data_IF_363711960269
#
_entry.id   IF_363711960269
#
_cell.length_a   1.000
_cell.length_b   1.000
_cell.length_c   1.000
_cell.angle_alpha   90.00
_cell.angle_beta   90.00
_cell.angle_gamma   90.00
#
_symmetry.space_group_name_H-M   'P 1'
#
loop_
_entity.id
_entity.type
_entity.pdbx_description
1 polymer ?
#
# COMPACT_ATOMS: atom_id res chain seq x y z
N UNK A 1 13.07 8.69 1.32
CA UNK A 1 13.15 7.29 2.48
C UNK A 1 13.25 5.92 2.14
N UNK A 2 13.92 5.33 2.89
CA UNK A 2 14.67 4.18 2.72
C UNK A 2 13.90 3.11 2.31
N UNK A 3 13.81 1.83 1.21
CA UNK A 3 13.23 0.57 1.17
C UNK A 3 13.39 -0.25 2.36
N UNK A 4 14.65 0.20 3.63
CA UNK A 4 14.22 -0.63 5.29
C UNK A 4 13.98 0.31 5.92
N UNK A 5 12.98 1.19 5.16
CA UNK A 5 12.20 1.99 6.32
C UNK A 5 10.85 1.26 6.20
N UNK A 6 10.36 1.13 5.25
CA UNK A 6 9.46 0.66 4.34
C UNK A 6 8.75 -1.22 5.05
N UNK A 7 10.20 -1.38 5.11
CA UNK A 7 10.41 -3.05 5.34
C UNK A 7 10.44 -3.35 7.17
N UNK A 8 10.84 -2.04 7.89
CA UNK A 8 10.79 -2.33 9.31
C UNK A 8 9.48 -2.21 9.39
N UNK A 9 8.59 -1.43 8.77
CA UNK A 9 7.21 -0.67 9.23
C UNK A 9 6.18 -1.84 8.84
N UNK A 10 6.65 -2.66 7.71
CA UNK A 10 5.91 -4.01 7.41
C UNK A 10 6.06 -4.48 8.65
N UNK A 11 6.95 -5.09 8.77
CA UNK A 11 7.40 -5.92 10.13
C UNK A 11 6.78 -5.55 10.91
N UNK A 12 6.89 -4.52 11.45
CA UNK A 12 6.24 -4.02 12.75
C UNK A 12 4.72 -4.18 12.60
N UNK A 13 3.74 -3.46 11.48
CA UNK A 13 2.46 -3.60 11.29
C UNK A 13 1.75 -5.46 11.58
N UNK A 14 2.43 -6.32 10.81
CA UNK A 14 2.00 -8.09 11.01
C UNK A 14 2.68 -8.49 12.59
N UNK A 15 3.20 -7.87 12.90
CA UNK A 15 3.16 -7.72 14.65
C UNK A 15 4.92 -8.83 14.59
N UNK A 16 5.86 -9.02 13.63
CA UNK A 16 6.96 -9.71 13.32
C UNK A 16 8.26 -9.08 14.23
N UNK A 17 7.58 -7.49 14.62
CA UNK A 17 8.71 -7.17 15.63
C UNK A 17 7.92 -5.62 16.27
N UNK A 18 8.31 -5.61 17.68
CA UNK A 18 8.08 -4.84 18.55
C UNK A 18 8.20 -2.88 17.72
N UNK A 19 8.66 -2.73 16.95
CA UNK A 19 8.93 -1.14 16.69
C UNK A 19 9.44 -1.36 15.37
N UNK A 20 8.68 -0.72 14.12
CA UNK A 20 9.09 -0.06 12.96
C UNK A 20 10.75 0.32 12.71
N UNK A 21 11.51 0.04 13.62
CA UNK A 21 12.98 0.87 13.89
C UNK A 21 13.75 -0.09 14.32
N UNK A 22 13.01 -1.77 14.00
CA UNK A 22 13.84 -3.54 14.86
C UNK A 22 13.99 -4.44 13.36
N UNK A 23 14.68 -5.33 13.33
CA UNK A 23 14.96 -5.88 12.60
C UNK A 23 13.88 -7.03 12.64
N UNK A 24 13.33 -8.56 11.78
CA UNK A 24 12.59 -9.23 11.55
C UNK A 24 13.03 -10.23 12.52
N UNK A 25 12.19 -11.46 13.35
CA UNK A 25 12.84 -12.62 13.96
C UNK A 25 12.84 -13.29 12.82
N UNK A 26 13.86 -14.30 12.78
CA UNK A 26 13.99 -15.03 11.51
C UNK A 26 13.31 -15.81 11.03
N UNK A 27 13.13 -16.17 9.34
CA UNK A 27 11.82 -16.80 8.71
C UNK A 27 10.89 -16.07 8.11
N UNK A 28 10.77 -14.66 8.43
CA UNK A 28 9.81 -13.77 7.61
C UNK A 28 10.56 -12.94 6.46
N UNK A 29 10.35 -13.63 5.23
CA UNK A 29 10.46 -12.68 4.01
C UNK A 29 9.71 -11.54 3.61
N UNK A 30 10.48 -10.38 3.71
CA UNK A 30 9.14 -9.13 2.91
C UNK A 30 10.27 -8.64 1.58
N UNK A 31 9.33 -8.37 0.76
CA UNK A 31 9.83 -7.95 -0.37
C UNK A 31 8.72 -6.53 -0.20
N UNK A 32 9.57 -5.34 -0.67
CA UNK A 32 9.42 -4.10 -0.90
C UNK A 32 9.55 -3.62 -2.30
N UNK A 33 8.70 -3.77 -2.92
CA UNK A 33 7.88 -2.74 -4.60
C UNK A 33 8.25 -0.99 -4.24
N UNK A 34 9.13 -0.70 -5.53
CA UNK A 34 9.20 0.96 -4.87
C UNK A 34 8.74 1.06 -6.38
N UNK A 35 8.85 2.49 -6.52
CA UNK A 35 8.28 3.09 -8.06
C UNK A 35 9.73 2.53 -9.26
N UNK A 36 9.44 2.51 -10.39
CA UNK A 36 10.63 2.00 -11.36
C UNK A 36 10.56 3.26 -12.26
N UNK A 37 9.94 4.65 -12.16
CA UNK A 37 10.17 5.17 -12.85
C UNK A 37 9.16 5.20 -14.43
N UNK A 38 8.27 4.46 -14.21
CA UNK A 38 6.79 3.94 -15.28
C UNK A 38 5.98 5.13 -15.16
N UNK A 39 4.70 5.36 -16.37
CA UNK A 39 3.87 6.12 -15.66
C UNK A 39 2.76 6.15 -14.40
N UNK A 40 2.74 7.60 -14.34
CA UNK A 40 2.27 7.90 -13.36
C UNK A 40 0.75 8.26 -13.29
N UNK A 41 0.39 9.08 -12.67
CA UNK A 41 -0.91 9.38 -12.56
C UNK A 41 -1.62 10.39 -13.76
N UNK A 42 -0.60 10.78 -14.08
CA UNK A 42 -0.69 11.63 -15.73
C UNK A 42 -1.73 10.88 -17.00
N UNK A 43 -1.08 9.31 -16.96
CA UNK A 43 -1.77 8.13 -17.73
C UNK A 43 -2.81 7.50 -17.50
N UNK A 44 -3.44 7.69 -16.14
CA UNK A 44 -4.02 6.97 -15.25
C UNK A 44 -5.23 7.37 -16.02
N UNK A 45 -6.18 6.90 -16.43
CA UNK A 45 -7.97 6.57 -16.07
C UNK A 45 -8.89 6.74 -15.07
N UNK A 46 -9.67 7.84 -14.92
CA UNK A 46 -10.97 8.40 -14.19
C UNK A 46 -10.83 7.80 -12.93
N UNK A 47 -11.26 6.16 -12.85
CA UNK A 47 -10.99 5.69 -11.81
C UNK A 47 -9.98 5.56 -10.86
N UNK A 48 -9.10 5.26 -11.79
CA UNK A 48 -7.58 5.12 -10.61
C UNK A 48 -7.50 6.81 -10.51
N UNK A 49 -7.70 7.63 -11.17
CA UNK A 49 -7.24 9.15 -10.69
C UNK A 49 -8.25 8.91 -9.36
N UNK A 50 -9.52 8.90 -9.31
CA UNK A 50 -10.25 8.38 -8.07
C UNK A 50 -9.30 7.68 -6.94
N UNK A 51 -9.73 6.79 -7.68
CA UNK A 51 -8.47 5.64 -6.97
C UNK A 51 -7.70 6.45 -5.90
N UNK A 52 -6.83 6.89 -6.25
CA UNK A 52 -5.46 8.07 -5.73
C UNK A 52 -6.28 9.15 -4.75
N UNK A 53 -6.86 9.74 -5.36
CA UNK A 53 -7.53 10.67 -4.40
C UNK A 53 -8.32 10.42 -3.04
N UNK A 54 -9.01 8.88 -3.42
CA UNK A 54 -9.37 8.68 -2.36
C UNK A 54 -8.23 7.89 -1.17
N UNK A 55 -7.01 7.00 -1.46
CA UNK A 55 -6.07 6.56 -1.10
C UNK A 55 -5.51 7.95 -0.18
N UNK A 56 -4.91 8.99 -0.85
CA UNK A 56 -4.24 10.47 -0.32
C UNK A 56 -5.42 11.07 1.60
N UNK A 57 -6.77 10.67 1.17
CA UNK A 57 -7.53 11.25 2.13
C UNK A 57 -7.26 10.19 3.09
N UNK A 58 -7.22 8.79 2.89
CA UNK A 58 -7.38 7.93 3.64
C UNK A 58 -6.05 7.68 4.66
N UNK A 59 -5.04 8.05 4.26
CA UNK A 59 -3.96 7.98 5.34
C UNK A 59 -3.83 8.74 6.16
N UNK A 60 -4.80 10.22 6.74
CA UNK A 60 -4.97 9.85 8.55
C UNK A 60 -5.63 9.25 8.96
N UNK A 61 -6.56 7.92 8.44
CA UNK A 61 -6.94 7.35 9.57
C UNK A 61 -6.20 6.14 9.66
N UNK A 62 -4.80 6.41 8.78
CA UNK A 62 -3.81 5.02 8.59
C UNK A 62 -2.79 5.44 8.83
N UNK A 63 -2.38 6.33 9.67
CA UNK A 63 -1.04 6.57 10.31
C UNK A 63 -1.02 5.83 11.66
N UNK A 64 -0.62 4.45 11.77
CA UNK A 64 -0.25 4.09 13.12
C UNK A 64 0.87 4.31 14.33
N UNK A 65 0.35 4.57 15.45
CA UNK A 65 1.68 4.83 16.46
C UNK A 65 2.88 4.35 16.60
N UNK A 66 2.60 3.32 15.69
CA UNK A 66 4.03 2.46 15.22
C UNK A 66 4.71 3.61 14.24
N UNK A 67 5.95 4.69 14.90
CA UNK A 67 6.61 5.26 13.43
C UNK A 67 5.64 6.22 12.69
N UNK A 68 4.63 6.71 12.91
CA UNK A 68 3.97 7.52 12.75
C UNK A 68 3.62 7.49 10.82
N UNK A 69 4.18 6.36 10.51
CA UNK A 69 4.01 6.58 8.70
C UNK A 69 2.47 5.79 8.59
N UNK A 70 2.14 5.96 7.38
CA UNK A 70 1.05 5.47 6.85
C UNK A 70 1.21 4.26 6.31
N UNK A 71 0.08 3.14 6.48
CA UNK A 71 -0.02 1.86 6.28
C UNK A 71 -1.31 1.37 6.07
N UNK A 72 -1.65 1.34 4.99
CA UNK A 72 -3.05 0.67 4.53
C UNK A 72 -2.81 -0.83 3.78
N UNK A 73 -3.74 -1.50 4.67
CA UNK A 73 -4.09 -2.90 3.87
C UNK A 73 -4.81 -3.24 2.54
N UNK A 74 -4.06 -4.11 1.73
CA UNK A 74 -4.05 -4.25 0.28
C UNK A 74 -6.45 -4.49 0.55
N UNK A 75 -6.35 -5.10 1.63
CA UNK A 75 -8.12 -5.72 1.52
C UNK A 75 -9.03 -4.32 1.79
N UNK A 76 -8.35 -3.44 2.51
CA UNK A 76 -9.21 -2.28 2.48
C UNK A 76 -8.85 -1.20 0.97
N UNK A 77 -7.81 -0.93 0.43
CA UNK A 77 -7.73 -0.41 -1.12
C UNK A 77 -8.70 -1.33 -1.89
N UNK A 78 -9.36 -2.78 -1.34
CA UNK A 78 -9.85 -2.91 -2.52
C UNK A 78 -11.34 -2.51 -2.73
N UNK A 79 -11.91 -2.05 -1.14
CA UNK A 79 -13.11 -1.54 -1.45
C UNK A 79 -13.09 0.20 -1.78
N UNK A 80 -11.48 0.62 -1.60
CA UNK A 80 -11.35 1.77 -2.13
C UNK A 80 -11.63 1.69 -3.78
N UNK A 81 -10.75 0.61 -4.26
CA UNK A 81 -11.04 0.32 -5.60
C UNK A 81 -12.18 0.22 -6.19
N UNK A 82 -13.04 -0.38 -5.17
CA UNK A 82 -14.79 -0.26 -5.60
C UNK A 82 -15.50 0.83 -5.97
N UNK A 83 -15.28 1.58 -4.73
CA UNK A 83 -15.41 2.77 -4.70
C UNK A 83 -15.58 3.51 -6.04
N UNK A 84 -14.18 3.54 -6.06
CA UNK A 84 -13.81 4.68 -7.03
C UNK A 84 -13.99 4.03 -8.43
N UNK A 85 -14.33 3.01 -8.88
CA UNK A 85 -15.05 1.97 -9.97
C UNK A 85 -16.44 2.69 -10.07
N UNK A 86 -17.23 2.70 -8.90
CA UNK A 86 -19.04 2.72 -9.20
C UNK A 86 -19.22 4.26 -9.04
N UNK A 87 -19.91 4.15 -10.45
CA UNK A 87 -21.02 5.34 -10.52
C UNK A 87 -22.23 4.85 -10.28
N UNK A 88 -22.58 6.18 -9.90
CA UNK A 88 -24.14 5.63 -8.92
C UNK A 88 -25.21 4.44 -8.98
N UNK A 89 -25.12 4.08 -10.54
CA UNK A 89 -25.80 2.52 -10.85
C UNK A 89 -25.14 1.35 -11.37
N UNK A 90 -23.43 1.59 -10.90
CA UNK A 90 -23.34 -0.02 -11.28
C UNK A 90 -22.08 -0.44 -10.06
N UNK A 91 -22.21 -1.27 -9.33
CA UNK A 91 -21.36 -1.71 -8.48
C UNK A 91 -20.17 -2.90 -9.18
N UNK A 92 -18.80 -2.05 -10.18
CA UNK A 92 -18.01 -2.75 -10.17
C UNK A 92 -16.93 -3.31 -9.75
N UNK A 93 -17.46 -4.78 -9.08
CA UNK A 93 -16.00 -5.49 -8.06
C UNK A 93 -14.47 -5.11 -8.80
N UNK A 94 -13.56 -5.39 -7.80
CA UNK A 94 -12.47 -5.29 -8.74
C UNK A 94 -11.54 -6.58 -7.89
N UNK A 95 -10.49 -6.43 -7.71
CA UNK A 95 -9.27 -7.88 -7.53
C UNK A 95 -8.06 -7.59 -7.07
N UNK A 96 -7.31 -8.24 -6.64
CA UNK A 96 -6.18 -7.60 -5.23
C UNK A 96 -5.41 -7.78 -7.03
N UNK A 97 -5.30 -8.13 -8.49
CA UNK A 97 -4.50 -7.81 -8.77
C UNK A 97 -4.47 -6.80 -9.60
N UNK A 98 -5.74 -6.31 -9.43
CA UNK A 98 -6.06 -4.65 -10.34
C UNK A 98 -5.79 -3.99 -9.26
N UNK A 99 -5.79 -4.02 -7.77
CA UNK A 99 -5.40 -3.12 -6.92
C UNK A 99 -3.66 -2.94 -6.38
N UNK A 100 -3.04 -4.19 -6.89
CA UNK A 100 -1.84 -3.99 -6.69
C UNK A 100 -1.26 -3.22 -8.12
N UNK A 101 -1.80 -3.48 -9.34
CA UNK A 101 -1.23 -2.61 -10.68
C UNK A 101 -2.06 -1.25 -9.95
N UNK A 102 -3.05 -0.75 -9.78
CA UNK A 102 -3.59 0.53 -9.51
C UNK A 102 -2.33 1.19 -8.30
N UNK A 103 -2.40 0.36 -6.92
CA UNK A 103 -1.24 0.78 -6.34
C UNK A 103 0.18 0.86 -6.91
N UNK A 104 0.63 0.33 -7.71
CA UNK A 104 1.81 0.61 -8.57
C UNK A 104 2.28 2.12 -9.67
N UNK A 105 0.88 2.28 -9.72
CA UNK A 105 0.90 3.40 -10.23
C UNK A 105 0.98 5.04 -9.08
N UNK A 106 0.70 4.73 -7.97
CA UNK A 106 0.79 6.07 -7.19
C UNK A 106 2.60 5.27 -6.63
N UNK A 107 3.05 4.47 -6.43
CA UNK A 107 4.75 4.46 -6.31
C UNK A 107 5.71 4.98 -7.70
N UNK A 108 4.79 4.60 -8.40
CA UNK A 108 5.83 5.89 -9.50
C UNK A 108 5.22 7.56 -9.42
N UNK A 109 4.19 8.03 -8.56
CA UNK A 109 4.03 9.09 -8.42
C UNK A 109 5.08 10.07 -7.36
N UNK A 110 4.40 8.81 -6.42
CA UNK A 110 4.85 9.09 -4.87
C UNK A 110 6.27 8.30 -4.46
N UNK A 111 7.80 8.70 -4.51
CA UNK A 111 8.83 8.31 -4.08
C UNK A 111 8.84 7.81 -2.85
N UNK A 112 7.59 8.40 -1.85
CA UNK A 112 7.56 8.21 -0.51
C UNK A 112 6.52 7.04 0.08
N UNK A 113 5.89 6.35 -1.28
CA UNK A 113 5.49 5.13 -1.27
C UNK A 113 5.99 3.98 -1.27
N UNK A 114 5.36 2.97 -0.85
CA UNK A 114 6.25 0.97 -1.01
C UNK A 114 4.60 0.54 -0.69
N UNK A 115 4.96 -0.44 -1.64
CA UNK A 115 4.05 -2.08 -1.31
C UNK A 115 5.21 -2.71 -0.65
N UNK A 116 4.48 -3.03 0.38
CA UNK A 116 5.31 -4.17 0.90
C UNK A 116 4.41 -5.60 1.12
N UNK A 117 5.05 -7.03 0.83
CA UNK A 117 4.66 -7.99 0.46
C UNK A 117 5.31 -9.46 0.81
N UNK A 118 4.63 -10.00 1.71
CA UNK A 118 4.76 -11.30 2.38
C UNK A 118 4.30 -12.38 1.87
N UNK A 119 4.67 -13.54 2.62
CA UNK A 119 4.10 -14.52 2.41
C UNK A 119 4.10 -15.18 3.98
N UNK A 120 3.06 -16.02 4.74
CA UNK A 120 3.27 -16.42 5.95
C UNK A 120 2.02 -17.45 6.37
N UNK A 121 2.38 -18.69 6.42
CA UNK A 121 1.72 -19.90 6.25
C UNK A 121 0.25 -19.86 5.24
N UNK A 122 0.77 -19.72 4.12
CA UNK A 122 0.12 -19.85 2.90
C UNK A 122 -0.84 -18.90 2.34
N UNK A 123 -0.83 -17.28 3.51
CA UNK A 123 -1.46 -16.43 3.13
C UNK A 123 -0.25 -15.20 2.77
N UNK A 124 -0.86 -14.69 1.72
CA UNK A 124 0.26 -13.40 1.10
C UNK A 124 -0.67 -12.27 1.88
N UNK A 125 0.26 -11.91 2.27
CA UNK A 125 -0.19 -10.43 3.36
C UNK A 125 0.40 -9.01 2.52
N UNK A 126 -0.37 -8.30 1.84
CA UNK A 126 0.69 -6.96 1.27
C UNK A 126 -0.29 -5.14 2.20
N UNK A 127 0.65 -4.71 1.60
CA UNK A 127 0.73 -3.47 2.61
C UNK A 127 1.20 -2.62 1.52
N UNK A 128 -0.07 -1.47 1.53
CA UNK A 128 0.78 0.17 0.80
C UNK A 128 1.35 1.06 2.07
N UNK A 129 2.59 1.39 1.92
CA UNK A 129 3.32 2.06 3.13
C UNK A 129 3.63 3.79 2.58
N UNK A 130 3.14 4.63 3.47
CA UNK A 130 3.72 5.55 2.78
C UNK A 130 4.65 6.72 4.03
N UNK A 131 5.95 6.28 3.66
CA UNK A 131 7.26 6.48 4.56
C UNK A 131 7.28 8.49 4.41
N UNK A 132 6.24 9.33 4.43
CA UNK A 132 6.19 10.70 4.66
C UNK A 132 5.92 11.12 5.93
N UNK A 133 6.52 11.69 6.52
CA UNK A 133 6.35 12.06 8.06
C UNK A 133 5.54 13.56 7.57
#
# INVERSE_FOLDING_TARGET
MSVQTARKVALAYWGFSKKATARAKSGVDVDIIKGNGGSGLESATAPQQRFAALVEKLWEDYIGHVGSYGRIPFEVLLDVAEKAKSSADNVAKSDMGEVQKWAKLLLNEHSNYFIARAENKKVVMELLINTKR
#
